data_IF_024415236143
#
_entry.id   IF_024415236143
#
_cell.length_a   1.000
_cell.length_b   1.000
_cell.length_c   1.000
_cell.angle_alpha   90.00
_cell.angle_beta   90.00
_cell.angle_gamma   90.00
#
_symmetry.space_group_name_H-M   'P 1'
#
loop_
_entity.id
_entity.type
_entity.pdbx_description
1 polymer ?
#
# COMPACT_ATOMS: atom_id res chain seq x y z
N UNK A 1 -16.29 -0.64 -0.82
CA UNK A 1 -16.14 0.03 -2.29
C UNK A 1 -17.21 -1.10 -2.61
N UNK A 2 -17.98 -0.19 -3.51
CA UNK A 2 -18.41 -1.55 -4.61
C UNK A 2 -18.44 -1.30 -6.23
N UNK A 3 -18.25 -2.06 -7.44
CA UNK A 3 -18.27 -2.52 -8.35
C UNK A 3 -18.59 -1.30 -9.12
N UNK A 4 -20.21 -0.84 -8.56
CA UNK A 4 -20.98 0.03 -9.39
C UNK A 4 -20.32 1.51 -8.93
N UNK A 5 -19.92 1.69 -7.91
CA UNK A 5 -19.79 2.78 -7.16
C UNK A 5 -18.24 3.43 -8.07
N UNK A 6 -17.38 2.10 -8.07
CA UNK A 6 -16.08 2.02 -8.78
C UNK A 6 -16.14 2.86 -10.68
N UNK A 7 -17.53 2.33 -10.76
CA UNK A 7 -17.71 2.46 -12.37
C UNK A 7 -18.00 3.49 -12.62
N UNK A 8 -19.25 4.36 -11.82
CA UNK A 8 -19.50 5.47 -11.87
C UNK A 8 -18.25 6.49 -11.71
N UNK A 9 -17.87 6.21 -10.67
CA UNK A 9 -16.52 7.34 -9.94
C UNK A 9 -15.29 7.69 -11.50
N UNK A 10 -15.06 6.35 -12.26
CA UNK A 10 -14.37 6.86 -13.11
C UNK A 10 -15.02 6.60 -14.31
N UNK A 11 -16.39 7.05 -14.95
CA UNK A 11 -16.97 7.14 -15.48
C UNK A 11 -16.65 8.81 -15.88
N UNK A 12 -17.09 9.53 -14.44
CA UNK A 12 -16.74 10.92 -14.00
C UNK A 12 -15.55 11.04 -13.98
N UNK A 13 -14.54 10.53 -13.89
CA UNK A 13 -13.22 10.55 -13.75
C UNK A 13 -12.71 11.07 -15.32
N UNK A 14 -12.97 10.44 -16.06
CA UNK A 14 -12.70 10.37 -17.81
C UNK A 14 -13.68 11.47 -18.29
N UNK A 15 -14.72 11.98 -17.72
CA UNK A 15 -15.18 13.47 -18.57
C UNK A 15 -14.54 14.33 -17.98
N UNK A 16 -13.65 14.31 -16.47
CA UNK A 16 -13.32 15.65 -15.68
C UNK A 16 -11.54 15.58 -15.92
N UNK A 17 -11.51 14.51 -16.46
CA UNK A 17 -9.91 14.49 -16.22
C UNK A 17 -9.15 15.11 -14.81
N UNK A 18 -9.65 13.79 -13.95
CA UNK A 18 -9.45 13.78 -12.34
C UNK A 18 -9.07 12.68 -12.10
N UNK A 19 -8.40 12.82 -11.42
CA UNK A 19 -7.44 11.70 -10.66
C UNK A 19 -8.41 10.80 -9.85
N UNK A 20 -8.46 9.65 -9.86
CA UNK A 20 -9.34 8.76 -8.93
C UNK A 20 -8.26 8.43 -7.79
N UNK A 21 -8.68 8.28 -6.10
CA UNK A 21 -7.77 7.27 -5.40
C UNK A 21 -8.69 6.30 -4.51
N UNK A 22 -8.18 5.07 -4.82
CA UNK A 22 -9.58 4.02 -4.03
C UNK A 22 -8.66 3.50 -2.28
N UNK A 23 -9.86 3.26 -1.81
CA UNK A 23 -9.19 2.02 -0.90
C UNK A 23 -10.42 0.98 -1.37
N UNK A 24 -10.08 -0.15 -1.59
CA UNK A 24 -10.82 -1.04 -1.82
C UNK A 24 -12.09 -1.57 -0.41
N UNK A 25 -12.51 -2.65 -1.14
CA UNK A 25 -13.41 -3.64 -0.24
C UNK A 25 -12.45 -4.71 0.54
N UNK A 26 -12.00 -4.19 1.58
CA UNK A 26 -11.55 -5.15 2.79
C UNK A 26 -12.31 -6.11 2.84
N UNK A 27 -13.72 -6.59 3.18
CA UNK A 27 -14.35 -7.61 3.04
C UNK A 27 -14.65 -8.13 2.57
N UNK A 28 -14.73 -8.37 0.93
CA UNK A 28 -14.76 -8.55 0.06
C UNK A 28 -16.33 -8.97 -0.26
N UNK A 29 -17.12 -7.98 -0.05
CA UNK A 29 -18.60 -7.93 0.72
C UNK A 29 -19.13 -8.17 -1.02
N UNK A 30 -18.72 -7.27 -1.73
CA UNK A 30 -18.91 -6.89 -3.14
C UNK A 30 -18.44 -7.98 -4.03
N UNK A 31 -17.54 -8.50 -3.70
CA UNK A 31 -16.45 -9.41 -4.76
C UNK A 31 -14.94 -9.33 -4.40
N UNK A 32 -14.16 -10.12 -4.76
CA UNK A 32 -12.55 -10.22 -4.33
C UNK A 32 -12.36 -9.52 -5.10
N UNK A 33 -10.77 -9.20 -5.49
CA UNK A 33 -9.74 -8.20 -5.95
C UNK A 33 -9.62 -8.11 -7.36
N UNK A 34 -10.21 -9.19 -7.86
CA UNK A 34 -10.49 -9.39 -9.38
C UNK A 34 -11.67 -8.81 -9.83
N UNK A 35 -12.67 -8.69 -8.96
CA UNK A 35 -14.08 -8.09 -9.40
C UNK A 35 -13.80 -6.34 -9.43
N UNK A 36 -12.77 -5.80 -8.38
CA UNK A 36 -12.67 -4.18 -8.09
C UNK A 36 -11.99 -4.01 -9.24
N UNK A 37 -10.58 -5.17 -9.70
CA UNK A 37 -9.68 -5.03 -11.06
C UNK A 37 -11.01 -4.95 -12.31
N UNK A 38 -11.87 -5.91 -12.09
CA UNK A 38 -12.57 -5.99 -13.74
C UNK A 38 -13.40 -4.51 -13.42
N UNK A 39 -13.83 -3.90 -12.34
CA UNK A 39 -14.86 -2.72 -12.63
C UNK A 39 -13.69 -1.48 -12.63
N UNK A 40 -12.60 -1.23 -13.49
CA UNK A 40 -11.81 -0.17 -13.17
C UNK A 40 -11.78 -0.14 -14.58
N UNK A 41 -12.23 -1.39 -15.63
CA UNK A 41 -11.74 -1.46 -16.97
C UNK A 41 -10.75 -1.26 -17.84
N UNK A 42 -9.99 -1.23 -17.11
CA UNK A 42 -8.73 -0.29 -17.68
C UNK A 42 -8.14 1.04 -17.51
N UNK A 43 -9.61 1.81 -17.06
CA UNK A 43 -9.07 3.09 -16.91
C UNK A 43 -8.23 3.40 -15.49
N UNK A 44 -7.16 4.47 -15.76
CA UNK A 44 -6.26 5.28 -14.72
C UNK A 44 -7.01 5.15 -12.95
N UNK A 45 -6.33 4.50 -12.33
CA UNK A 45 -6.74 4.74 -10.88
C UNK A 45 -5.58 4.72 -9.95
N UNK A 46 -5.75 5.43 -8.69
CA UNK A 46 -4.40 5.48 -7.84
C UNK A 46 -5.03 5.03 -6.96
N UNK A 47 -4.16 3.54 -6.59
CA UNK A 47 -4.51 2.56 -5.56
C UNK A 47 -3.98 3.46 -4.31
N UNK A 48 -4.38 3.66 -3.01
CA UNK A 48 -3.79 3.94 -1.69
C UNK A 48 -3.47 2.67 -1.00
N UNK A 49 -2.67 2.97 -0.21
CA UNK A 49 -1.68 1.80 0.85
C UNK A 49 -1.60 0.70 -0.17
N UNK A 50 -1.18 0.41 -1.11
CA UNK A 50 -1.28 -0.86 -1.76
C UNK A 50 -1.40 -2.27 -1.69
N UNK A 51 -0.30 -2.59 -0.44
CA UNK A 51 -0.05 -3.73 0.30
C UNK A 51 -1.08 -3.89 1.29
N UNK A 52 -2.38 -3.50 1.69
CA UNK A 52 -3.53 -3.21 2.27
C UNK A 52 -3.77 -3.49 3.93
N UNK A 53 -2.67 -3.05 4.33
CA UNK A 53 -2.32 -2.77 5.69
C UNK A 53 -3.31 -1.59 6.19
N UNK A 54 -3.34 -0.45 5.45
CA UNK A 54 -3.88 0.82 6.01
C UNK A 54 -5.44 0.91 5.03
N UNK A 55 -5.95 -0.87 4.27
CA UNK A 55 -7.17 -1.34 4.00
C UNK A 55 -6.87 -1.74 2.46
N UNK A 56 -7.98 -2.48 1.95
CA UNK A 56 -8.21 -2.91 0.92
C UNK A 56 -8.40 -4.70 0.85
N UNK A 57 -9.00 -4.90 -0.52
CA UNK A 57 -9.20 -6.25 -0.23
C UNK A 57 -8.61 -7.64 0.25
N UNK A 58 -8.61 -7.91 1.54
CA UNK A 58 -8.20 -9.10 2.20
C UNK A 58 -7.89 -10.16 1.68
N UNK A 59 -6.82 -11.07 1.45
CA UNK A 59 -5.09 -10.61 1.75
C UNK A 59 -4.52 -9.99 0.49
N UNK A 60 -5.07 -9.61 -0.90
CA UNK A 60 -4.28 -9.80 -1.48
C UNK A 60 -4.46 -8.58 -2.92
N UNK A 61 -5.14 -7.62 -2.00
CA UNK A 61 -4.93 -6.09 -2.69
C UNK A 61 -3.58 -5.85 -3.57
N UNK A 62 -2.17 -6.17 -2.93
CA UNK A 62 -0.79 -6.03 -3.26
C UNK A 62 -1.03 -6.35 -5.32
N UNK A 63 -1.72 -7.62 -5.37
CA UNK A 63 -1.88 -8.06 -6.94
C UNK A 63 -2.16 -7.04 -7.79
N UNK A 64 -2.72 -5.98 -7.52
CA UNK A 64 -2.91 -4.73 -8.21
C UNK A 64 -2.02 -3.48 -8.91
N UNK A 65 -0.72 -4.03 -8.36
CA UNK A 65 0.39 -3.77 -8.38
C UNK A 65 1.23 -4.12 -9.68
N UNK A 66 0.76 -5.23 -10.38
CA UNK A 66 1.10 -5.75 -11.77
C UNK A 66 -0.11 -5.35 -12.97
N UNK A 67 -1.31 -3.91 -11.99
CA UNK A 67 -1.77 -3.72 -12.91
C UNK A 67 -1.18 -2.55 -14.08
N UNK A 68 -1.09 -2.30 -15.47
CA UNK A 68 -0.51 -1.70 -15.84
C UNK A 68 -1.66 0.22 -16.25
N UNK A 69 -2.67 0.15 -15.51
CA UNK A 69 -3.39 1.31 -15.34
C UNK A 69 -3.50 1.88 -13.27
N UNK A 70 -2.78 1.21 -12.67
CA UNK A 70 -2.68 1.56 -11.20
C UNK A 70 -1.37 2.03 -11.10
N UNK A 71 -1.61 3.29 -10.75
CA UNK A 71 -0.40 4.21 -10.13
C UNK A 71 -0.12 3.75 -8.21
N UNK A 72 0.16 2.60 -8.07
CA UNK A 72 0.09 2.48 -6.78
C UNK A 72 0.72 3.30 -5.43
N UNK A 73 0.45 3.63 -4.25
CA UNK A 73 1.02 3.93 -3.29
C UNK A 73 0.95 3.54 -2.06
N UNK A 74 2.18 3.40 -1.68
CA UNK A 74 2.31 3.37 0.06
C UNK A 74 1.59 4.20 1.19
N UNK A 75 1.38 3.66 2.38
CA UNK A 75 1.50 5.09 3.43
C UNK A 75 2.72 4.75 4.23
N UNK A 76 3.16 5.66 4.88
CA UNK A 76 4.09 5.25 6.09
C UNK A 76 4.10 4.71 7.17
N UNK A 77 3.64 4.17 7.75
CA UNK A 77 3.43 3.06 9.01
C UNK A 77 4.13 2.02 8.74
N UNK A 78 3.74 1.19 7.97
CA UNK A 78 4.15 -0.45 7.44
C UNK A 78 6.06 -0.11 6.87
N UNK A 79 6.35 1.41 6.56
CA UNK A 79 7.82 1.44 5.99
C UNK A 79 8.85 1.92 6.87
N UNK A 80 9.89 1.41 6.79
CA UNK A 80 10.14 -0.26 6.42
C UNK A 80 9.73 -1.23 7.85
N UNK A 81 9.14 -2.33 7.05
CA UNK A 81 9.16 -3.70 7.91
C UNK A 81 10.26 -3.84 8.81
N UNK A 82 9.34 -3.44 10.56
CA UNK A 82 10.71 -3.97 11.55
C UNK A 82 9.78 -4.88 12.43
N UNK A 83 10.66 -4.90 13.51
CA UNK A 83 10.11 -6.05 14.36
C UNK A 83 9.27 -5.89 15.21
N UNK A 84 8.78 -3.98 15.42
CA UNK A 84 7.71 -3.93 15.70
C UNK A 84 6.48 -3.44 15.26
N UNK A 85 6.72 -3.32 13.78
CA UNK A 85 5.86 -3.21 13.09
C UNK A 85 4.38 -3.63 13.01
N UNK A 86 4.76 -5.03 13.31
CA UNK A 86 3.28 -6.09 13.20
C UNK A 86 2.61 -5.44 14.83
N UNK A 87 2.98 -6.28 15.68
CA UNK A 87 2.53 -5.86 17.26
C UNK A 87 1.94 -3.89 17.00
N UNK A 88 2.32 -3.09 16.82
CA UNK A 88 2.20 -1.94 16.62
C UNK A 88 0.82 -2.33 15.62
N UNK A 89 0.74 -2.36 14.52
CA UNK A 89 0.00 -2.06 13.56
C UNK A 89 -1.43 -3.31 13.88
N UNK A 90 -1.37 -4.34 14.47
CA UNK A 90 -2.79 -5.13 15.04
C UNK A 90 -3.14 -4.15 16.10
N UNK A 91 -2.68 -3.71 17.23
CA UNK A 91 -3.32 -3.12 18.02
C UNK A 91 -3.53 -1.90 17.44
N UNK A 92 -2.88 -0.78 16.75
CA UNK A 92 -3.51 0.06 15.91
C UNK A 92 -5.08 -0.34 15.41
N UNK A 93 -4.78 -0.92 14.46
CA UNK A 93 -6.15 -1.58 13.69
C UNK A 93 -7.38 -2.19 14.90
N UNK A 94 -7.29 -2.91 15.64
CA UNK A 94 -7.65 -3.07 16.37
C UNK A 94 -8.87 -1.85 17.41
N UNK A 95 -7.97 -0.51 18.17
CA UNK A 95 -8.58 0.24 18.09
C UNK A 95 -9.11 1.60 17.42
N UNK A 96 -8.58 0.90 15.74
CA UNK A 96 -9.25 2.00 15.34
C UNK A 96 -10.59 1.76 14.99
N UNK A 97 -10.90 0.19 14.56
CA UNK A 97 -11.92 -0.72 14.35
C UNK A 97 -12.71 -0.72 15.61
N UNK A 98 -12.70 -0.61 17.11
CA UNK A 98 -13.04 -1.03 18.02
C UNK A 98 -13.52 -1.81 17.86
N UNK A 99 -12.55 -3.06 17.92
CA UNK A 99 -12.69 -4.65 17.87
C UNK A 99 -12.23 -4.72 19.29
N UNK A 100 -12.51 -6.28 19.81
CA UNK A 100 -12.34 -7.07 20.81
C UNK A 100 -11.57 -7.89 20.41
N UNK A 101 -10.15 -7.91 21.31
CA UNK A 101 -9.51 -9.36 21.22
C UNK A 101 -10.01 -10.85 21.68
N UNK A 102 -10.89 -10.33 22.56
CA UNK A 102 -11.87 -11.59 23.22
C UNK A 102 -13.07 -12.44 22.02
N UNK A 103 -13.13 -11.33 20.60
CA UNK A 103 -13.96 -11.58 19.92
C UNK A 103 -13.21 -12.50 18.73
N UNK A 104 -13.86 -13.73 18.58
CA UNK A 104 -12.76 -14.60 17.95
C UNK A 104 -13.10 -13.94 15.73
N UNK A 105 -14.19 -13.14 15.42
CA UNK A 105 -14.44 -12.68 14.38
C UNK A 105 -13.36 -11.46 13.93
N UNK A 106 -13.18 -10.44 15.32
CA UNK A 106 -12.56 -9.60 15.38
C UNK A 106 -11.03 -9.97 15.29
N UNK A 107 -10.70 -10.39 15.97
CA UNK A 107 -9.01 -11.11 15.82
C UNK A 107 -9.13 -11.98 14.44
N UNK A 108 -10.00 -12.78 13.96
CA UNK A 108 -9.83 -12.79 13.04
C UNK A 108 -9.80 -12.02 11.44
N UNK A 109 -10.58 -10.95 11.27
CA UNK A 109 -10.94 -10.09 10.94
C UNK A 109 -9.21 -8.93 10.84
N UNK A 110 -8.48 -8.77 12.17
CA UNK A 110 -7.16 -7.81 12.32
C UNK A 110 -6.15 -8.98 11.63
N UNK A 111 -6.12 -10.24 11.99
CA UNK A 111 -5.17 -11.05 11.03
C UNK A 111 -5.24 -11.27 9.82
N UNK A 112 -6.49 -11.18 9.25
CA UNK A 112 -6.68 -10.89 7.71
C UNK A 112 -5.83 -9.51 7.47
N UNK A 113 -6.00 -8.60 7.92
CA UNK A 113 -5.54 -7.42 7.18
C UNK A 113 -4.20 -7.50 7.96
N UNK A 114 -3.67 -7.24 8.86
CA UNK A 114 -2.56 -6.86 8.83
C UNK A 114 -1.42 -7.76 9.12
N UNK A 115 -0.47 -8.25 8.01
CA UNK A 115 -0.23 -9.29 7.40
C UNK A 115 1.50 -9.35 6.98
N UNK A 116 2.44 -9.92 8.11
CA UNK A 116 4.10 -10.05 7.83
C UNK A 116 3.98 -9.93 6.65
N UNK A 117 3.96 -11.18 5.60
CA UNK A 117 4.17 -11.41 3.65
C UNK A 117 4.02 -10.49 3.47
N UNK A 118 2.56 -9.83 3.53
CA UNK A 118 2.86 -8.28 2.34
C UNK A 118 3.01 -7.44 2.82
N UNK A 119 3.86 -6.77 4.01
CA UNK A 119 4.23 -5.64 4.91
C UNK A 119 5.68 -6.04 4.13
N UNK A 120 6.43 -7.23 4.67
CA UNK A 120 7.81 -7.26 3.88
C UNK A 120 7.73 -7.21 2.16
N UNK A 121 6.55 -8.43 1.54
CA UNK A 121 6.99 -7.86 -0.18
C UNK A 121 7.04 -6.26 -0.45
N UNK A 122 5.99 -5.38 0.62
CA UNK A 122 5.84 -3.89 -0.25
C UNK A 122 7.17 -3.59 -0.12
N UNK A 123 8.23 -3.71 0.69
CA UNK A 123 9.81 -3.45 1.04
C UNK A 123 10.64 -3.70 -0.17
N UNK A 124 10.06 -4.67 -0.74
CA UNK A 124 10.27 -5.40 -2.24
C UNK A 124 10.33 -4.53 -3.37
N UNK A 125 8.82 -4.22 -3.38
CA UNK A 125 8.25 -3.90 -4.39
C UNK A 125 8.65 -2.45 -4.88
N UNK A 126 8.88 -1.82 -3.42
CA UNK A 126 9.61 -0.41 -3.60
C UNK A 126 11.03 0.19 -4.37
N UNK A 127 11.74 -1.35 -3.95
CA UNK A 127 13.24 -1.19 -4.13
C UNK A 127 13.14 -1.73 -5.58
N UNK A 128 12.12 -2.39 -5.86
CA UNK A 128 12.06 -2.84 -7.52
C UNK A 128 11.40 -1.70 -8.21
N UNK A 129 11.01 -0.85 -7.85
CA UNK A 129 10.39 0.23 -8.80
C UNK A 129 8.76 0.02 -8.65
N UNK A 130 8.10 -1.14 -8.45
CA UNK A 130 6.92 -1.43 -8.62
C UNK A 130 5.62 -0.62 -7.95
N UNK A 131 6.24 -0.51 -6.73
CA UNK A 131 5.51 0.53 -5.99
C UNK A 131 5.79 2.23 -6.39
N UNK A 132 4.80 2.90 -6.86
CA UNK A 132 5.48 4.26 -7.33
C UNK A 132 5.70 5.21 -6.70
N UNK A 133 4.94 5.59 -5.01
CA UNK A 133 4.73 6.45 -4.44
C UNK A 133 4.83 5.85 -3.27
N UNK A 134 5.16 7.27 -2.29
CA UNK A 134 5.09 7.28 -0.73
C UNK A 134 4.28 8.32 -0.22
N UNK A 135 2.84 8.07 0.39
CA UNK A 135 2.17 9.43 1.41
C UNK A 135 2.21 8.77 2.24
N UNK A 136 1.37 9.61 3.15
CA UNK A 136 1.55 9.63 4.56
C UNK A 136 0.36 8.43 5.34
N UNK A 137 -1.02 9.24 5.40
CA UNK A 137 -1.82 8.95 5.60
C UNK A 137 -2.83 9.56 6.75
N UNK A 138 -2.56 10.84 6.92
CA UNK A 138 -2.08 11.75 8.26
C UNK A 138 -2.93 11.38 9.28
N UNK A 139 -2.90 11.01 10.21
CA UNK A 139 -3.86 10.97 11.21
C UNK A 139 -5.07 9.35 11.15
N UNK A 140 -4.64 8.56 10.22
CA UNK A 140 -5.58 7.98 9.54
C UNK A 140 -5.05 6.61 9.62
N UNK A 141 -4.22 6.10 10.07
CA UNK A 141 -3.20 5.13 9.77
C UNK A 141 -1.61 5.69 9.31
N UNK A 142 -1.39 6.65 9.84
CA UNK A 142 -0.32 7.43 8.58
C UNK A 142 0.23 8.34 9.97
N UNK A 143 1.63 9.28 9.27
CA UNK A 143 2.44 10.19 9.86
C UNK A 143 2.83 11.06 9.36
N UNK A 144 2.01 12.52 9.05
CA UNK A 144 1.97 13.21 7.94
C UNK A 144 3.69 14.01 8.11
N UNK A 145 4.85 13.79 9.09
CA UNK A 145 6.21 14.15 9.49
C UNK A 145 6.99 13.21 8.70
N UNK A 146 6.44 12.45 8.61
CA UNK A 146 7.09 10.98 8.48
C UNK A 146 7.63 10.80 7.09
N UNK A 147 7.26 11.14 5.88
CA UNK A 147 6.66 10.71 4.26
C UNK A 147 8.36 10.56 3.82
N UNK A 148 8.67 11.38 4.30
CA UNK A 148 10.22 11.65 3.89
C UNK A 148 11.68 10.80 4.02
N UNK A 149 10.94 10.86 5.56
CA UNK A 149 12.10 9.87 6.74
C UNK A 149 11.99 8.26 6.28
N UNK A 150 10.84 7.91 6.29
CA UNK A 150 10.41 6.39 5.90
C UNK A 150 10.65 5.81 4.72
N UNK A 151 10.61 7.19 3.52
CA UNK A 151 11.45 6.58 2.27
C UNK A 151 12.71 6.46 2.13
N UNK A 152 13.48 7.30 3.03
CA UNK A 152 15.02 7.18 2.84
C UNK A 152 15.04 5.33 4.40
N UNK A 153 14.29 5.39 4.84
CA UNK A 153 14.66 4.14 5.97
C UNK A 153 14.46 3.08 5.51
N UNK A 154 13.23 2.88 4.53
CA UNK A 154 12.89 1.99 3.37
C UNK A 154 14.34 1.68 2.49
N UNK A 155 14.81 2.66 1.64
CA UNK A 155 15.72 2.43 0.51
C UNK A 155 17.00 1.77 1.27
N UNK A 156 17.14 2.67 2.86
CA UNK A 156 18.30 2.10 3.50
C UNK A 156 18.80 0.63 4.04
N UNK A 157 16.78 0.14 4.38
CA UNK A 157 17.10 -1.14 4.83
C UNK A 157 17.12 -2.06 3.32
N UNK A 158 16.41 -1.76 2.45
CA UNK A 158 16.81 -2.48 1.04
C UNK A 158 17.76 -2.62 0.55
N UNK A 159 19.27 -1.32 0.86
CA UNK A 159 20.24 -1.31 0.21
C UNK A 159 21.22 -2.63 1.84
N UNK A 160 20.62 -2.74 2.56
CA UNK A 160 21.50 -3.73 3.74
C UNK A 160 21.06 -4.87 3.57
N UNK A 161 19.90 -5.46 2.96
CA UNK A 161 19.34 -6.47 2.38
C UNK A 161 19.58 -6.79 0.87
N UNK A 162 19.57 -6.43 0.25
CA UNK A 162 20.05 -7.16 -1.59
C UNK A 162 21.08 -6.49 -2.31
N UNK A 163 21.62 -5.84 -1.51
CA UNK A 163 22.90 -4.91 -2.14
C UNK A 163 22.44 -4.01 -3.00
N UNK A 164 23.56 -3.63 -4.15
CA UNK A 164 23.25 -2.74 -5.03
C UNK A 164 22.21 -3.33 -5.84
N UNK A 165 21.39 -1.68 -6.35
CA UNK A 165 20.12 -1.74 -7.50
C UNK A 165 21.23 -2.01 -9.04
N UNK A 166 20.83 -2.38 -9.73
CA UNK A 166 21.09 -2.31 -11.41
C UNK A 166 21.67 -0.39 -11.70
N UNK A 167 22.60 -0.17 -12.08
CA UNK A 167 22.91 0.97 -11.93
C UNK A 167 23.70 1.88 -10.91
N UNK A 168 23.68 1.40 -9.41
CA UNK A 168 24.34 1.28 -8.74
C UNK A 168 25.78 0.90 -8.90
N UNK A 169 26.77 1.22 -7.83
CA UNK A 169 28.33 1.30 -7.98
C UNK A 169 29.00 1.36 -6.38
N UNK A 170 30.01 0.26 -6.57
CA UNK A 170 30.44 0.33 -5.22
C UNK A 170 30.65 2.11 -4.45
N UNK A 171 30.68 2.72 -4.98
CA UNK A 171 31.30 4.29 -4.73
C UNK A 171 29.40 4.77 -4.80
N UNK A 172 28.46 4.58 -4.79
CA UNK A 172 27.27 5.09 -4.86
C UNK A 172 25.80 4.81 -5.01
N UNK A 173 24.92 4.71 -4.48
CA UNK A 173 23.54 4.46 -4.51
C UNK A 173 22.38 5.66 -5.32
N UNK A 174 23.79 5.83 -6.52
CA UNK A 174 22.53 6.82 -6.94
C UNK A 174 20.98 6.14 -7.97
N UNK A 175 21.33 5.58 -8.47
CA UNK A 175 20.45 4.95 -9.28
C UNK A 175 19.16 4.46 -8.05
N UNK A 176 19.41 3.75 -6.90
CA UNK A 176 18.24 3.71 -5.94
C UNK A 176 17.98 5.27 -5.14
N UNK A 177 18.65 6.30 -5.02
CA UNK A 177 18.51 7.32 -4.45
C UNK A 177 17.59 7.91 -5.56
N UNK A 178 17.95 8.12 -7.17
CA UNK A 178 17.07 8.87 -7.75
C UNK A 178 15.48 8.21 -8.17
N UNK A 179 15.40 6.60 -7.68
CA UNK A 179 13.92 6.21 -7.63
C UNK A 179 13.56 6.29 -6.28
N UNK A 180 14.00 5.95 -5.33
CA UNK A 180 13.34 6.62 -3.66
C UNK A 180 13.01 8.49 -3.57
N UNK A 181 13.71 9.11 -4.02
CA UNK A 181 13.14 10.23 -4.14
C UNK A 181 12.20 10.58 -5.07
N UNK A 182 11.66 9.88 -6.08
CA UNK A 182 10.74 10.36 -7.26
C UNK A 182 9.24 9.61 -6.43
N UNK A 183 9.46 9.61 -5.23
CA UNK A 183 7.91 8.48 -4.69
C UNK A 183 7.55 9.88 -3.89
N UNK A 184 7.75 10.82 -3.52
CA UNK A 184 7.51 11.86 -2.85
C UNK A 184 8.27 13.55 -3.20
#
# INVERSE_FOLDING_TARGET
>A
TTPAAIDTCLGVAEETDTQVAIHTDTLNESGFVEDTVAAFKGRTIHTFHTEGAGGGHAPDILKVVGESHVLPSSTNPTRPFTINTLDEHVDMLMVCHHLDPAIAEDLAFAESRIRKETIAAEDILHDLGAISMMSSDSQAMGRVGEVIIRTWQTAHKMKAQRGLLPGDTDRHDNARVKRYIAKY
#
